data_IF_638981633366
#
_entry.id   IF_638981633366
#
_cell.length_a   1.000
_cell.length_b   1.000
_cell.length_c   1.000
_cell.angle_alpha   90.00
_cell.angle_beta   90.00
_cell.angle_gamma   90.00
#
_symmetry.space_group_name_H-M   'P 1'
#
loop_
_entity.id
_entity.type
_entity.pdbx_description
1 polymer ?
#
# COMPACT_ATOMS: atom_id res chain seq x y z
N UNK A 1 -3.87 -31.30 -2.72
CA UNK A 1 -3.10 -31.15 -2.30
C UNK A 1 -2.54 -30.11 -3.19
N UNK A 2 -2.86 -29.68 -4.27
CA UNK A 2 -2.23 -29.00 -5.28
C UNK A 2 -2.74 -27.66 -4.79
N UNK A 3 -4.00 -27.65 -5.21
CA UNK A 3 -4.42 -26.23 -4.55
C UNK A 3 -4.01 -25.49 -3.41
N UNK A 4 -3.20 -26.25 -1.83
CA UNK A 4 -2.60 -25.45 -1.18
C UNK A 4 -1.32 -24.59 -1.44
N UNK A 5 -0.58 -25.46 -2.47
CA UNK A 5 0.20 -24.78 -2.99
C UNK A 5 -0.09 -23.12 -3.51
N UNK A 6 -0.53 -23.17 -4.39
CA UNK A 6 -0.92 -21.55 -5.35
C UNK A 6 -1.46 -21.09 -4.37
N UNK A 7 -2.21 -20.95 -2.81
CA UNK A 7 -2.70 -20.01 -2.40
C UNK A 7 -1.40 -19.52 -1.62
N UNK A 8 -0.89 -20.52 -1.22
CA UNK A 8 0.41 -20.25 0.06
C UNK A 8 1.58 -19.28 -0.78
N UNK A 9 1.13 -19.89 -1.84
CA UNK A 9 2.45 -18.67 -2.82
C UNK A 9 2.14 -17.63 -3.05
N UNK A 10 0.79 -17.45 -3.20
CA UNK A 10 -0.02 -16.14 -3.67
C UNK A 10 0.02 -14.93 -2.26
N UNK A 11 -0.09 -15.92 -1.23
CA UNK A 11 -0.35 -14.98 0.03
C UNK A 11 1.58 -14.68 0.37
N UNK A 12 2.56 -15.57 0.02
CA UNK A 12 3.82 -15.02 0.14
C UNK A 12 4.68 -14.02 -0.77
N UNK A 13 3.79 -14.07 -1.66
CA UNK A 13 4.30 -13.40 -2.37
C UNK A 13 3.81 -11.66 -2.51
N UNK A 14 2.54 -11.99 -2.41
CA UNK A 14 2.05 -10.99 -2.06
C UNK A 14 2.34 -9.81 -0.82
N UNK A 15 2.45 -11.00 0.35
CA UNK A 15 3.65 -10.14 1.52
C UNK A 15 4.98 -9.77 1.06
N UNK A 16 5.23 -10.03 0.08
CA UNK A 16 6.54 -9.96 -0.61
C UNK A 16 6.90 -8.65 -1.23
N UNK A 17 5.57 -8.87 -2.30
CA UNK A 17 5.55 -7.23 -2.96
C UNK A 17 5.27 -6.18 -2.04
N UNK A 18 4.15 -6.23 -0.90
CA UNK A 18 4.37 -5.31 0.23
C UNK A 18 5.28 -4.91 0.66
N UNK A 19 6.23 -5.75 1.02
CA UNK A 19 7.91 -5.53 2.10
C UNK A 19 8.39 -4.66 1.15
N UNK A 20 8.96 -4.72 -0.17
CA UNK A 20 9.02 -4.28 -1.21
C UNK A 20 8.85 -2.91 -1.51
N UNK A 21 7.53 -2.72 -1.81
CA UNK A 21 6.51 -1.22 -1.90
C UNK A 21 7.31 -0.33 -0.34
N UNK A 22 6.72 -0.82 0.52
CA UNK A 22 6.72 -0.72 1.70
C UNK A 22 8.07 0.41 2.52
N UNK A 23 9.33 -0.79 2.13
CA UNK A 23 10.75 -0.18 2.09
C UNK A 23 11.41 0.73 1.32
N UNK A 24 10.93 0.76 -0.46
CA UNK A 24 10.79 1.64 -1.14
C UNK A 24 9.92 2.77 -1.10
N UNK A 25 8.63 2.93 -0.69
CA UNK A 25 8.44 4.42 0.11
C UNK A 25 9.06 4.74 1.13
N UNK A 26 9.47 4.19 2.28
CA UNK A 26 9.94 4.68 3.84
C UNK A 26 11.29 5.02 3.23
N UNK A 27 11.76 4.83 2.44
CA UNK A 27 13.25 5.62 1.71
C UNK A 27 12.65 6.41 1.21
N UNK A 28 11.90 6.64 0.91
CA UNK A 28 12.05 7.93 0.14
C UNK A 28 10.65 8.95 0.65
N UNK A 29 10.45 8.89 1.77
CA UNK A 29 9.80 9.36 2.36
C UNK A 29 9.83 10.89 2.88
N UNK A 30 9.62 11.96 2.05
CA UNK A 30 9.80 13.15 3.02
C UNK A 30 9.80 13.28 4.36
N UNK A 31 11.03 13.98 4.65
CA UNK A 31 10.75 14.40 6.34
C UNK A 31 10.37 15.33 7.28
N UNK A 32 10.55 16.24 5.98
CA UNK A 32 9.73 17.53 6.26
C UNK A 32 8.09 17.97 5.94
N UNK A 33 8.05 18.62 5.01
CA UNK A 33 7.00 19.50 4.06
C UNK A 33 7.38 18.84 2.88
N UNK A 34 6.81 18.18 2.19
CA UNK A 34 6.40 18.26 0.68
C UNK A 34 5.83 19.16 0.17
N UNK A 35 5.85 19.44 -0.91
CA UNK A 35 5.17 20.75 -1.50
C UNK A 35 3.77 20.08 -1.54
N UNK A 36 2.75 21.67 -2.11
CA UNK A 36 1.53 21.14 -1.85
C UNK A 36 0.31 21.79 -0.79
N UNK A 37 -0.57 21.00 -0.69
CA UNK A 37 -1.00 20.55 0.78
C UNK A 37 -0.74 20.00 1.93
N UNK A 38 0.44 19.19 1.71
CA UNK A 38 0.90 18.20 2.76
C UNK A 38 1.20 18.61 3.85
N UNK A 39 1.90 20.25 3.91
CA UNK A 39 2.23 20.93 5.42
C UNK A 39 0.28 21.17 6.19
N UNK A 40 -0.82 21.63 5.50
CA UNK A 40 -1.85 21.64 5.68
C UNK A 40 -2.45 20.32 6.56
N UNK A 41 -2.58 19.36 5.65
CA UNK A 41 -2.55 17.85 6.01
C UNK A 41 -2.17 17.57 6.88
N UNK A 42 -0.78 17.42 7.47
CA UNK A 42 -0.29 17.14 8.31
C UNK A 42 -0.51 18.18 9.68
N UNK A 43 -0.02 19.53 9.27
CA UNK A 43 -1.17 20.28 10.66
C UNK A 43 -2.44 20.25 10.94
N UNK A 44 -3.28 20.22 10.40
CA UNK A 44 -4.94 19.75 10.44
C UNK A 44 -5.13 18.48 11.02
N UNK A 45 -4.04 17.29 10.32
CA UNK A 45 -4.59 16.15 11.55
C UNK A 45 -3.74 16.17 12.78
N UNK A 46 -2.99 17.00 13.06
CA UNK A 46 -2.09 17.08 14.29
C UNK A 46 -3.38 17.94 15.33
N UNK A 47 -3.96 18.50 14.95
CA UNK A 47 -5.13 19.79 15.39
C UNK A 47 -6.43 19.41 15.30
N UNK A 48 -6.49 18.21 14.57
CA UNK A 48 -8.07 18.08 14.34
C UNK A 48 -9.03 18.91 13.85
N UNK A 49 -8.33 20.24 12.98
CA UNK A 49 -9.28 21.12 11.93
C UNK A 49 -9.73 20.57 10.88
N UNK A 50 -10.20 21.02 10.44
CA UNK A 50 -10.94 20.58 8.68
C UNK A 50 -10.14 21.30 7.86
N UNK A 51 -9.36 20.57 6.59
CA UNK A 51 -8.59 20.74 5.56
C UNK A 51 -9.84 21.65 4.65
N UNK A 52 -9.21 22.38 3.51
CA UNK A 52 -10.13 23.31 2.37
C UNK A 52 -10.99 22.21 1.54
N UNK A 53 -12.17 22.18 1.00
CA UNK A 53 -12.74 21.60 0.85
C UNK A 53 -11.95 20.61 -1.02
N UNK A 54 -12.22 19.57 -0.54
CA UNK A 54 -13.00 18.65 -0.13
C UNK A 54 -13.43 18.07 1.20
N UNK A 55 -12.06 18.23 2.29
CA UNK A 55 -11.93 17.71 3.61
C UNK A 55 -11.10 16.54 2.94
N UNK A 56 -10.38 15.90 3.62
CA UNK A 56 -10.08 14.57 4.38
C UNK A 56 -10.50 14.19 5.37
N UNK A 57 -11.71 13.56 5.85
CA UNK A 57 -11.82 13.60 7.54
C UNK A 57 -11.18 12.47 7.57
N UNK A 58 -11.45 10.98 7.10
CA UNK A 58 -10.98 9.73 7.30
C UNK A 58 -9.40 10.35 8.08
N UNK A 59 -8.44 10.54 6.44
CA UNK A 59 -7.36 10.79 6.69
C UNK A 59 -6.52 11.41 8.11
N UNK A 60 -7.38 13.03 8.20
CA UNK A 60 -7.11 13.71 9.59
C UNK A 60 -7.34 12.88 10.51
N UNK A 61 -8.81 11.94 10.92
CA UNK A 61 -9.05 11.45 12.30
C UNK A 61 -7.49 10.26 12.14
N UNK A 62 -7.21 9.30 11.30
CA UNK A 62 -6.02 8.60 11.47
C UNK A 62 -4.61 8.96 11.18
N UNK A 63 -4.49 10.32 10.69
CA UNK A 63 -3.31 10.97 11.30
C UNK A 63 -3.33 11.26 12.26
N UNK A 64 -4.29 11.81 12.69
CA UNK A 64 -4.14 12.33 14.50
C UNK A 64 -3.88 11.47 15.49
N UNK A 65 -4.36 10.26 14.95
CA UNK A 65 -3.90 8.78 16.26
C UNK A 65 -2.58 8.36 15.52
N UNK A 66 -2.19 8.77 14.62
CA UNK A 66 -0.69 8.60 14.34
C UNK A 66 0.05 9.51 15.19
N UNK A 67 -0.18 10.74 15.01
CA UNK A 67 0.68 12.15 15.52
C UNK A 67 0.69 11.25 17.40
N UNK A 68 -0.02 10.96 17.73
CA UNK A 68 0.37 10.51 19.16
C UNK A 68 1.15 9.68 19.29
N UNK A 69 2.05 8.84 18.06
CA UNK A 69 3.07 8.23 18.53
C UNK A 69 4.20 9.23 18.19
N UNK A 70 4.63 10.52 17.94
CA UNK A 70 4.99 12.00 18.33
C UNK A 70 5.24 12.40 19.63
N UNK A 71 4.54 11.65 21.00
CA UNK A 71 4.73 12.32 22.06
C UNK A 71 4.82 13.23 22.22
N UNK A 72 4.29 14.05 21.75
CA UNK A 72 4.10 15.80 21.54
C UNK A 72 5.35 16.16 21.66
N UNK A 73 6.04 15.56 20.55
CA UNK A 73 7.12 16.71 19.91
C UNK A 73 6.67 17.13 18.51
N UNK A 74 6.68 17.98 18.00
CA UNK A 74 6.07 18.54 16.93
C UNK A 74 6.83 18.40 15.50
N UNK A 75 8.31 18.04 16.22
CA UNK A 75 9.31 18.03 14.81
C UNK A 75 9.25 16.26 14.05
N UNK A 76 8.77 15.27 14.83
CA UNK A 76 8.28 13.67 14.40
C UNK A 76 7.03 13.73 13.70
N UNK A 77 6.17 14.85 13.70
CA UNK A 77 4.53 14.58 13.40
C UNK A 77 4.88 14.10 11.59
N UNK A 78 5.83 14.89 11.05
CA UNK A 78 5.55 15.25 9.96
C UNK A 78 5.93 13.57 9.30
N UNK A 79 7.37 13.03 9.72
CA UNK A 79 7.80 11.96 9.34
C UNK A 79 6.54 10.86 10.05
N UNK A 80 5.71 10.80 10.86
CA UNK A 80 5.22 9.89 11.62
C UNK A 80 3.47 9.88 10.27
N UNK A 81 3.45 11.27 10.41
CA UNK A 81 2.13 10.88 9.02
C UNK A 81 2.57 10.51 7.67
N UNK A 82 3.75 10.91 7.19
CA UNK A 82 3.73 10.56 5.96
C UNK A 82 4.52 8.84 5.82
N UNK A 83 5.23 8.60 7.10
CA UNK A 83 5.00 6.96 7.39
C UNK A 83 3.73 6.23 7.60
N UNK A 84 2.96 6.51 7.94
CA UNK A 84 1.40 6.24 8.00
C UNK A 84 1.09 6.33 6.50
N UNK A 85 1.10 7.19 5.52
CA UNK A 85 0.78 7.28 4.26
C UNK A 85 1.52 6.18 3.64
N UNK A 86 2.64 6.17 3.37
CA UNK A 86 3.89 5.23 3.06
C UNK A 86 3.04 3.58 3.08
N UNK A 87 2.79 3.26 4.01
CA UNK A 87 2.29 2.12 4.89
C UNK A 87 0.88 1.98 4.28
N UNK A 88 -0.13 2.78 4.06
CA UNK A 88 -1.49 2.79 3.11
C UNK A 88 -1.08 2.40 2.01
N UNK A 89 -0.09 3.43 1.34
CA UNK A 89 0.38 2.99 -0.57
C UNK A 89 0.98 1.49 -0.44
N UNK A 90 1.66 1.11 0.67
CA UNK A 90 2.00 -0.57 0.32
C UNK A 90 1.32 -1.35 0.26
N UNK A 91 -0.22 -0.92 1.05
CA UNK A 91 -1.38 -2.24 1.13
C UNK A 91 -1.97 -2.12 -0.21
N UNK A 92 -2.53 -0.63 -0.70
CA UNK A 92 -2.25 -0.48 -2.10
C UNK A 92 -1.91 -1.66 -3.03
N UNK A 93 -0.60 -1.60 -3.04
CA UNK A 93 0.04 -2.42 -3.80
C UNK A 93 -0.40 -3.92 -3.12
N UNK A 94 -0.19 -4.58 -2.24
CA UNK A 94 -0.53 -6.04 -1.50
C UNK A 94 -2.17 -5.96 -2.32
N UNK A 95 -2.98 -5.60 -2.39
CA UNK A 95 -4.32 -4.85 -2.66
C UNK A 95 -4.24 -5.67 -4.28
N UNK A 96 -3.80 -4.64 -4.44
CA UNK A 96 -3.55 -4.50 -6.45
C UNK A 96 -3.06 -5.72 -7.10
N UNK A 97 -1.73 -6.85 -6.26
CA UNK A 97 -1.20 -7.80 -6.47
C UNK A 97 -2.51 -8.93 -6.52
N UNK A 98 -3.05 -8.83 -5.45
CA UNK A 98 -4.00 -9.61 -5.21
C UNK A 98 -5.64 -9.61 -6.14
N UNK A 99 -5.33 -8.48 -6.52
CA UNK A 99 -6.69 -8.00 -7.33
C UNK A 99 -6.09 -8.74 -9.04
N UNK A 100 -5.07 -8.54 -9.21
CA UNK A 100 -4.43 -9.36 -10.31
C UNK A 100 -4.77 -10.46 -10.28
N UNK A 101 -4.07 -11.37 -9.50
CA UNK A 101 -4.08 -13.15 -9.57
C UNK A 101 -5.20 -12.98 -9.20
N UNK A 102 -6.56 -12.53 -8.95
CA UNK A 102 -7.63 -12.89 -9.18
C UNK A 102 -8.34 -12.53 -10.41
N UNK A 103 -7.98 -11.86 -11.06
CA UNK A 103 -9.02 -11.51 -12.09
C UNK A 103 -7.99 -12.58 -13.13
N UNK A 104 -6.86 -12.43 -13.20
CA UNK A 104 -6.25 -13.62 -14.04
C UNK A 104 -6.51 -15.07 -14.18
N UNK A 105 -6.99 -15.20 -12.58
CA UNK A 105 -7.59 -16.66 -12.67
C UNK A 105 -9.13 -16.72 -13.48
N UNK A 106 -9.98 -15.72 -12.98
CA UNK A 106 -11.11 -15.42 -13.33
C UNK A 106 -11.25 -15.81 -14.69
N UNK A 107 -10.36 -14.91 -15.25
CA UNK A 107 -10.30 -14.83 -17.18
C UNK A 107 -9.64 -15.98 -17.73
N UNK A 108 -8.88 -17.17 -17.23
CA UNK A 108 -8.87 -18.68 -17.56
C UNK A 108 -10.16 -19.35 -16.82
N UNK A 109 -11.19 -19.05 -16.26
CA UNK A 109 -12.11 -19.51 -16.18
C UNK A 109 -12.31 -20.76 -15.41
N UNK A 110 -11.21 -20.85 -14.86
CA UNK A 110 -10.39 -22.04 -14.20
C UNK A 110 -10.86 -21.56 -12.67
N UNK A 111 -10.98 -23.16 -12.03
CA UNK A 111 -11.09 -23.21 -10.34
C UNK A 111 -9.52 -23.54 -10.01
N UNK A 112 -9.55 -22.93 -8.65
CA UNK A 112 -7.99 -23.32 -7.97
C UNK A 112 -7.71 -25.01 -8.45
N UNK A 113 -8.54 -25.58 -8.57
CA UNK A 113 -8.02 -27.22 -8.60
C UNK A 113 -7.40 -27.77 -9.84
N UNK A 114 -8.13 -27.00 -11.08
CA UNK A 114 -7.51 -27.31 -12.20
C UNK A 114 -6.55 -26.15 -13.11
N UNK A 115 -6.28 -25.47 -12.34
CA UNK A 115 -4.70 -24.55 -12.48
C UNK A 115 -3.56 -25.60 -12.56
N UNK A 116 -2.70 -25.51 -13.75
CA UNK A 116 -1.95 -26.16 -14.50
C UNK A 116 -0.76 -24.97 -13.79
N UNK A 117 0.37 -26.12 -13.16
CA UNK A 117 1.85 -25.21 -12.75
C UNK A 117 2.09 -24.76 -13.64
N UNK A 118 2.22 -24.38 -15.04
CA UNK A 118 2.78 -23.10 -16.18
C UNK A 118 1.88 -21.82 -15.18
N UNK A 119 0.21 -22.33 -15.42
CA UNK A 119 -0.70 -21.19 -15.70
C UNK A 119 -0.77 -20.51 -13.69
N UNK A 120 0.26 -21.55 -12.96
CA UNK A 120 -0.07 -20.81 -11.40
C UNK A 120 1.27 -19.93 -11.65
N UNK A 121 2.16 -19.70 -12.50
CA UNK A 121 3.50 -19.21 -12.60
C UNK A 121 3.11 -17.59 -13.14
N UNK A 122 2.67 -18.81 -14.39
CA UNK A 122 2.03 -17.30 -15.11
C UNK A 122 0.87 -16.04 -14.70
N UNK A 123 0.04 -16.16 -13.73
CA UNK A 123 -0.97 -15.87 -12.74
C UNK A 123 0.28 -15.29 -11.58
N UNK A 124 1.07 -15.60 -10.86
CA UNK A 124 1.97 -14.91 -10.00
C UNK A 124 2.81 -13.92 -10.55
N UNK A 125 3.34 -14.16 -11.81
CA UNK A 125 3.94 -12.98 -12.36
C UNK A 125 3.63 -12.11 -13.07
N UNK A 126 2.23 -12.10 -13.24
CA UNK A 126 1.56 -11.09 -13.41
C UNK A 126 1.13 -9.91 -12.44
N UNK A 127 0.87 -10.93 -11.66
CA UNK A 127 0.20 -9.77 -10.21
C UNK A 127 1.90 -9.49 -10.07
N UNK A 128 3.02 -10.07 -9.84
CA UNK A 128 4.36 -9.30 -9.17
C UNK A 128 4.51 -8.10 -10.16
N UNK A 129 4.39 -8.18 -11.34
CA UNK A 129 5.06 -7.09 -12.58
C UNK A 129 4.03 -5.95 -12.68
N UNK A 130 3.14 -6.45 -12.53
CA UNK A 130 1.77 -5.48 -12.81
C UNK A 130 1.67 -4.47 -10.76
N UNK A 131 1.51 -5.34 -9.79
CA UNK A 131 2.48 -4.46 -8.64
C UNK A 131 3.16 -3.64 -8.59
N UNK A 132 4.20 -4.41 -8.82
CA UNK A 132 5.83 -3.41 -8.88
C UNK A 132 5.99 -2.41 -9.79
N UNK A 133 5.28 -2.51 -11.28
CA UNK A 133 5.46 -1.76 -11.97
C UNK A 133 4.79 -0.25 -11.37
N UNK A 134 3.51 -0.38 -10.86
CA UNK A 134 2.69 0.48 -10.05
C UNK A 134 3.75 1.01 -8.69
N UNK A 135 4.04 0.29 -8.12
CA UNK A 135 5.31 0.93 -7.02
C UNK A 135 6.38 1.62 -7.84
N UNK A 136 6.97 1.53 -9.05
CA UNK A 136 7.82 2.34 -9.49
C UNK A 136 7.31 3.38 -10.45
N UNK A 137 6.00 3.50 -10.84
CA UNK A 137 5.87 4.38 -11.65
C UNK A 137 5.95 5.66 -11.01
N UNK A 138 6.58 6.54 -11.58
CA UNK A 138 6.16 8.14 -11.56
C UNK A 138 5.23 8.93 -11.72
N UNK A 139 4.18 8.82 -10.90
CA UNK A 139 2.85 9.43 -10.71
C UNK A 139 3.11 11.11 -10.92
#
# INVERSE_FOLDING_TARGET
MKNWTFKKWNTILGWVVFAIAFITYLSTIEPNFSFWDCGEYISSAVKLEVTHAPGAALFQLIGAVAAIFGFGDPSKYSVIINAMSALFSAFTILFLFWTITHLVRRLLNKDFEEVTFTEEISILFAGVIGALSFTFSDT
#
